data_IF_201238753687
#
_entry.id   IF_201238753687
#
_cell.length_a   1.000
_cell.length_b   1.000
_cell.length_c   1.000
_cell.angle_alpha   90.00
_cell.angle_beta   90.00
_cell.angle_gamma   90.00
#
_symmetry.space_group_name_H-M   'P 1'
#
loop_
_entity.id
_entity.type
_entity.pdbx_description
1 polymer ?
#
# COMPACT_ATOMS: atom_id res chain seq x y z
N UNK A 1 9.24 22.99 -14.28
CA UNK A 1 8.37 22.86 -14.10
C UNK A 1 8.05 21.39 -13.71
N UNK A 2 7.19 21.01 -12.10
CA UNK A 2 7.00 19.57 -11.68
C UNK A 2 6.00 19.27 -13.22
N UNK A 3 6.14 17.81 -13.30
CA UNK A 3 4.91 16.97 -14.17
C UNK A 3 3.89 16.49 -12.94
N UNK A 4 3.27 17.49 -13.41
CA UNK A 4 1.51 17.33 -12.66
C UNK A 4 0.85 16.15 -13.41
N UNK A 5 1.04 15.05 -12.84
CA UNK A 5 0.98 13.67 -13.03
C UNK A 5 -0.52 13.58 -12.19
N UNK A 6 -1.65 13.66 -13.56
CA UNK A 6 -3.20 13.55 -13.55
C UNK A 6 -3.22 12.27 -12.45
N UNK A 7 -3.38 12.47 -11.37
CA UNK A 7 -4.00 11.47 -10.39
C UNK A 7 -5.18 11.39 -10.15
N UNK A 8 -6.22 10.67 -11.09
CA UNK A 8 -7.88 11.01 -11.36
C UNK A 8 -8.55 10.20 -12.73
N UNK A 9 -7.41 9.86 -13.36
CA UNK A 9 -8.12 9.31 -14.81
C UNK A 9 -8.93 8.35 -14.89
N UNK A 10 -9.40 7.43 -13.84
CA UNK A 10 -10.53 6.29 -14.12
C UNK A 10 -10.77 5.52 -12.28
N UNK A 11 -10.88 6.74 -11.44
CA UNK A 11 -11.66 6.68 -10.11
C UNK A 11 -12.43 5.25 -10.10
N UNK A 12 -13.00 4.92 -10.99
CA UNK A 12 -14.27 3.87 -11.02
C UNK A 12 -14.20 2.41 -10.85
N UNK A 13 -12.61 1.79 -10.78
CA UNK A 13 -12.38 0.50 -10.70
C UNK A 13 -11.12 0.42 -10.26
N UNK A 14 -10.91 1.09 -8.41
CA UNK A 14 -9.45 1.08 -8.33
C UNK A 14 -10.56 1.44 -6.61
N UNK A 15 -11.07 -0.14 -5.77
CA UNK A 15 -11.53 0.51 -4.88
C UNK A 15 -10.71 0.69 -3.58
N UNK A 16 -9.73 0.24 -3.46
CA UNK A 16 -8.40 0.59 -2.55
C UNK A 16 -7.20 0.79 -3.29
N UNK A 17 -6.55 2.10 -2.91
CA UNK A 17 -5.47 2.59 -3.72
C UNK A 17 -4.48 3.01 -2.31
N UNK A 18 -3.40 2.76 -2.70
CA UNK A 18 -2.39 2.55 -1.44
C UNK A 18 -1.40 3.63 -2.15
N UNK A 19 -1.02 5.18 -1.08
CA UNK A 19 0.24 6.17 -0.76
C UNK A 19 1.58 6.03 -0.29
N UNK A 20 2.44 5.77 -0.49
CA UNK A 20 3.24 5.92 0.39
C UNK A 20 4.45 6.94 0.16
N UNK A 21 4.69 7.61 1.12
CA UNK A 21 5.75 8.75 1.25
C UNK A 21 7.10 8.50 2.42
N UNK A 22 8.22 9.21 1.76
CA UNK A 22 9.30 8.68 2.63
C UNK A 22 9.51 10.62 3.09
N UNK A 23 9.20 10.70 4.18
CA UNK A 23 9.30 12.08 4.74
C UNK A 23 10.61 12.63 5.02
N UNK A 24 11.85 11.88 5.47
CA UNK A 24 12.95 11.83 5.68
C UNK A 24 13.87 12.50 4.27
N UNK A 25 13.57 11.94 2.99
CA UNK A 25 13.52 12.60 1.99
C UNK A 25 12.85 13.38 0.75
N UNK A 26 11.37 13.63 1.29
CA UNK A 26 10.30 14.21 1.09
C UNK A 26 10.17 14.29 0.04
N UNK A 27 10.59 12.86 -0.70
CA UNK A 27 9.59 11.95 -2.28
C UNK A 27 9.03 10.58 -1.84
N UNK A 28 8.34 10.28 -3.19
CA UNK A 28 7.37 9.02 -2.65
C UNK A 28 8.60 7.74 -2.52
N UNK A 29 7.79 7.05 -1.52
CA UNK A 29 8.17 5.97 -1.25
C UNK A 29 8.23 4.64 -1.41
N UNK A 30 9.29 4.28 -2.90
CA UNK A 30 8.90 2.68 -3.93
C UNK A 30 9.47 1.67 -3.69
N UNK A 31 8.87 0.54 -3.90
CA UNK A 31 9.36 -1.04 -3.59
C UNK A 31 9.05 -1.12 -2.51
N UNK A 32 8.20 -0.83 -1.77
CA UNK A 32 7.50 -1.18 -0.32
C UNK A 32 6.60 -2.64 -0.50
N UNK A 33 6.53 -3.99 -0.15
CA UNK A 33 5.73 -4.55 -0.11
C UNK A 33 4.96 -4.64 0.77
N UNK A 34 3.68 -5.02 0.86
CA UNK A 34 2.53 -4.90 1.23
C UNK A 34 1.74 -6.30 1.31
N UNK A 35 0.82 -6.26 1.97
CA UNK A 35 -0.36 -7.12 1.86
C UNK A 35 -1.53 -6.99 2.67
N UNK A 36 -2.60 -7.23 2.26
CA UNK A 36 -4.16 -6.97 2.37
C UNK A 36 -4.62 -8.02 3.21
N UNK A 37 -5.34 -7.52 4.41
CA UNK A 37 -6.31 -8.75 4.76
C UNK A 37 -7.80 -8.20 5.15
N UNK A 38 -8.27 -9.07 5.40
CA UNK A 38 -10.15 -9.17 5.93
C UNK A 38 -9.75 -9.73 7.13
N UNK A 39 -10.88 -9.30 7.79
CA UNK A 39 -11.75 -10.17 9.27
C UNK A 39 -12.64 -11.02 8.84
N UNK A 40 -12.38 -12.31 9.17
CA UNK A 40 -13.48 -13.44 8.89
C UNK A 40 -14.21 -13.14 10.14
N UNK A 41 -15.67 -13.91 9.96
CA UNK A 41 -16.49 -14.10 11.00
C UNK A 41 -15.81 -15.27 12.78
N UNK A 42 -15.43 -14.74 13.66
CA UNK A 42 -14.74 -15.10 14.38
C UNK A 42 -13.13 -14.73 14.84
N UNK A 43 -13.01 -13.42 14.09
CA UNK A 43 -11.95 -12.53 14.49
C UNK A 43 -10.64 -12.84 13.79
N UNK A 44 -10.64 -14.15 13.25
CA UNK A 44 -8.96 -14.03 12.37
C UNK A 44 -9.32 -13.33 10.82
N UNK A 45 -7.93 -13.22 10.73
CA UNK A 45 -7.32 -12.41 9.72
C UNK A 45 -6.77 -13.32 8.35
N UNK A 46 -7.70 -12.91 7.15
CA UNK A 46 -7.28 -14.13 5.62
C UNK A 46 -6.82 -12.55 5.13
N UNK A 47 -5.60 -13.12 4.36
CA UNK A 47 -4.69 -12.82 3.33
C UNK A 47 -5.67 -12.45 1.93
N UNK A 48 -5.80 -11.51 1.78
CA UNK A 48 -6.87 -11.28 0.46
C UNK A 48 -5.99 -11.15 -1.10
N UNK A 49 -5.20 -9.79 -0.71
CA UNK A 49 -4.62 -9.54 -1.83
C UNK A 49 -2.91 -8.93 -1.43
N UNK A 50 -1.85 -9.15 -2.40
CA UNK A 50 -0.46 -8.40 -1.98
C UNK A 50 -0.10 -7.41 -2.89
N UNK A 51 0.93 -6.55 -2.60
CA UNK A 51 1.04 -5.63 -3.66
C UNK A 51 2.27 -5.55 -3.50
N UNK A 52 2.84 -4.69 -4.64
CA UNK A 52 4.46 -3.94 -4.09
C UNK A 52 4.29 -2.11 -5.09
N UNK A 53 4.71 -1.37 -3.70
CA UNK A 53 4.40 -0.22 -4.35
C UNK A 53 5.30 0.52 -5.33
N UNK A 54 4.76 0.95 -6.24
CA UNK A 54 5.77 1.13 -7.32
C UNK A 54 6.45 2.60 -7.24
N UNK A 55 7.44 2.95 -8.36
CA UNK A 55 8.60 3.91 -8.15
C UNK A 55 7.76 5.52 -7.53
N UNK A 56 6.51 5.64 -8.30
CA UNK A 56 5.08 6.52 -7.83
C UNK A 56 4.89 7.12 -6.25
N UNK A 57 5.63 6.02 -5.76
CA UNK A 57 5.03 5.60 -4.85
C UNK A 57 3.27 5.17 -4.44
N UNK A 58 2.48 4.42 -5.25
CA UNK A 58 1.47 4.05 -5.33
C UNK A 58 1.53 2.64 -5.63
N UNK A 59 0.19 1.84 -5.15
CA UNK A 59 0.04 0.83 -5.43
C UNK A 59 -1.68 0.77 -5.62
N UNK A 60 -1.94 0.51 -7.31
CA UNK A 60 -3.74 0.17 -7.51
C UNK A 60 -4.09 -1.22 -7.67
N UNK A 61 -5.46 -1.38 -7.92
CA UNK A 61 -6.04 -2.30 -8.20
C UNK A 61 -5.38 -3.78 -7.44
N UNK A 62 -5.48 -3.14 -6.22
CA UNK A 62 -5.23 -4.59 -4.65
C UNK A 62 -6.70 -5.39 -4.61
N UNK A 63 -7.46 -4.85 -5.08
CA UNK A 63 -8.69 -5.68 -4.84
C UNK A 63 -9.72 -4.91 -5.89
N UNK A 64 -10.64 -6.32 -6.20
CA UNK A 64 -11.88 -5.53 -7.18
C UNK A 64 -13.08 -5.19 -6.61
N UNK A 65 -14.02 -4.25 -7.03
CA UNK A 65 -15.24 -3.38 -6.55
C UNK A 65 -15.99 -5.01 -5.93
N UNK A 66 -15.90 -6.22 -6.44
CA UNK A 66 -16.55 -7.34 -6.44
C UNK A 66 -16.41 -7.70 -5.12
N UNK A 67 -15.05 -8.13 -4.67
CA UNK A 67 -14.71 -8.31 -3.54
C UNK A 67 -14.46 -7.68 -2.22
N UNK A 68 -14.78 -6.17 -2.62
CA UNK A 68 -14.48 -5.03 -1.49
C UNK A 68 -15.75 -4.64 -1.17
N UNK A 69 -16.19 -5.53 0.18
CA UNK A 69 -17.85 -5.59 0.60
C UNK A 69 -17.01 -5.17 2.14
N UNK A 70 -18.28 -4.52 2.62
CA UNK A 70 -18.27 -4.05 3.92
C UNK A 70 -17.64 -4.75 4.46
N UNK A 71 -16.89 -4.71 5.74
CA UNK A 71 -16.42 -5.08 6.66
C UNK A 71 -15.05 -4.90 7.26
N UNK A 72 -14.07 -5.52 8.14
CA UNK A 72 -12.38 -4.71 8.39
C UNK A 72 -11.56 -5.58 7.92
N UNK A 73 -10.69 -4.22 7.34
CA UNK A 73 -9.71 -4.39 6.15
C UNK A 73 -8.06 -4.03 7.07
N UNK A 74 -7.01 -4.84 7.21
CA UNK A 74 -5.96 -4.14 7.49
C UNK A 74 -5.02 -4.66 6.22
N UNK A 75 -3.81 -3.16 6.15
CA UNK A 75 -2.91 -3.27 5.64
C UNK A 75 -1.73 -3.52 6.13
N UNK A 76 -0.88 -4.62 5.89
CA UNK A 76 0.92 -4.58 6.32
C UNK A 76 1.66 -3.95 5.21
N UNK A 77 3.23 -2.93 5.34
CA UNK A 77 3.56 -2.74 5.03
C UNK A 77 5.08 -3.68 5.46
N UNK A 78 5.75 -3.45 4.53
CA UNK A 78 7.16 -3.73 4.82
C UNK A 78 8.24 -2.36 4.87
N UNK A 79 8.01 -2.02 5.99
CA UNK A 79 8.66 -0.51 5.73
C UNK A 79 10.03 -0.94 6.62
N UNK A 80 10.66 -1.99 7.64
CA UNK A 80 11.55 -2.76 7.70
C UNK A 80 12.62 -2.59 6.66
N UNK A 81 11.92 -3.34 5.47
CA UNK A 81 12.88 -3.60 3.91
C UNK A 81 13.17 -2.59 3.61
N UNK A 82 12.36 -1.85 3.44
CA UNK A 82 12.53 -0.47 2.76
C UNK A 82 13.80 0.14 3.47
N UNK A 83 13.37 0.63 4.86
CA UNK A 83 14.37 1.41 5.81
C UNK A 83 15.79 0.64 5.26
N UNK A 84 16.10 -1.04 5.69
CA UNK A 84 17.16 -1.72 5.33
C UNK A 84 17.78 -1.21 3.99
N UNK A 85 17.12 -1.42 2.98
CA UNK A 85 17.49 -0.96 1.70
C UNK A 85 18.55 0.43 1.61
N UNK A 86 17.65 1.06 2.45
CA UNK A 86 18.04 2.85 2.38
C UNK A 86 19.26 3.09 3.56
N UNK A 87 19.82 2.10 4.09
CA UNK A 87 21.03 1.97 5.11
C UNK A 87 20.15 2.35 6.08
N UNK A 88 18.95 2.57 6.74
CA UNK A 88 18.84 3.06 8.29
C UNK A 88 18.42 1.73 8.50
N UNK A 89 18.42 2.02 10.16
CA UNK A 89 17.76 0.90 11.27
C UNK A 89 16.61 1.26 11.18
N UNK A 90 15.53 0.52 11.32
CA UNK A 90 13.94 0.95 11.26
C UNK A 90 13.96 0.05 12.84
N UNK A 91 12.99 1.13 13.53
CA UNK A 91 12.28 1.00 14.98
C UNK A 91 10.58 -0.40 14.49
N UNK A 92 9.94 -0.01 13.57
CA UNK A 92 8.69 -0.93 13.19
C UNK A 92 9.25 -1.98 12.60
N UNK A 93 8.86 -3.45 12.38
CA UNK A 93 9.13 -4.61 11.95
C UNK A 93 8.32 -4.86 10.67
N UNK A 94 7.10 -4.67 11.10
CA UNK A 94 6.38 -4.80 9.73
C UNK A 94 4.79 -3.60 10.16
#
# INVERSE_FOLDING_TARGET
>A
SAPVGIHGGSDAHCPLTVKILDAVKGTPAGNIALDVYRQEQGGTWEKIASGKVDITGEVHNLITEQEFTPGVYRVEFDTKSYWKAEGRTPFHQL
#
